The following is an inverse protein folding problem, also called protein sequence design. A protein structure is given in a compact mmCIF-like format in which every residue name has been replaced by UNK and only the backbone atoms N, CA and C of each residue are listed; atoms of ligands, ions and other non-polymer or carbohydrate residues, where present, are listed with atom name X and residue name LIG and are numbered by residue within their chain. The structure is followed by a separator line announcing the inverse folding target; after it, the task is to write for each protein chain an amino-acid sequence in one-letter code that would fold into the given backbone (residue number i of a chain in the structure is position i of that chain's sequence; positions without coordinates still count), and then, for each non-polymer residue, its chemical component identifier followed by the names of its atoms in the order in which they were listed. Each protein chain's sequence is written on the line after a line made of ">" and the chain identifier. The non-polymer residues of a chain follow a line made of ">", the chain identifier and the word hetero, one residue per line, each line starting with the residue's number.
data_IF_658394266506
#
_entry.id   IF_658394266506
#
_cell.length_a   1.000
_cell.length_b   1.000
_cell.length_c   1.000
_cell.angle_alpha   90.00
_cell.angle_beta   90.00
_cell.angle_gamma   90.00
#
_symmetry.space_group_name_H-M   'P 1'
#
loop_
_entity.id
_entity.type
_entity.pdbx_description
1 polymer ?
#
# COMPACT_ATOMS: atom_id res chain seq x y z
N UNK A 1 13.00 8.11 -14.44
CA UNK A 1 11.22 7.56 -14.47
C UNK A 1 11.08 7.36 -12.73
N UNK A 2 10.60 8.03 -11.82
CA UNK A 2 9.64 7.63 -10.93
C UNK A 2 8.59 7.00 -10.82
N UNK A 3 8.49 5.92 -9.51
CA UNK A 3 7.94 4.62 -9.26
C UNK A 3 6.85 5.24 -8.21
N UNK A 4 5.35 5.75 -7.79
CA UNK A 4 5.18 5.51 -6.55
C UNK A 4 3.84 4.42 -6.18
N UNK A 5 4.32 3.21 -5.63
CA UNK A 5 3.75 1.84 -5.65
C UNK A 5 2.77 1.73 -4.31
N UNK A 6 2.55 2.86 -4.28
CA UNK A 6 1.29 2.95 -3.01
C UNK A 6 0.70 4.44 -2.52
N UNK A 7 -0.38 4.42 -3.32
CA UNK A 7 -0.92 6.15 -3.19
C UNK A 7 -2.22 6.26 -2.65
N UNK A 8 -3.21 6.72 -2.36
CA UNK A 8 -4.70 6.97 -1.83
C UNK A 8 -5.12 8.18 -2.37
N UNK A 9 -5.78 8.37 -3.82
CA UNK A 9 -6.01 9.29 -4.54
C UNK A 9 -6.86 10.12 -3.86
N UNK A 10 -8.05 9.29 -3.30
CA UNK A 10 -9.23 9.49 -2.73
C UNK A 10 -8.80 10.77 -1.21
N UNK A 11 -8.09 10.42 -1.02
CA UNK A 11 -6.90 10.97 0.64
C UNK A 11 -6.35 12.32 0.08
N UNK A 12 -6.06 13.53 1.30
CA UNK A 12 -5.10 14.50 1.12
C UNK A 12 -4.10 14.65 1.96
N UNK A 13 -3.89 13.67 2.74
CA UNK A 13 -2.62 13.63 3.72
C UNK A 13 -2.94 14.61 4.75
N UNK A 14 -4.60 14.48 5.51
CA UNK A 14 -4.66 15.73 6.56
C UNK A 14 -5.66 15.17 7.00
N UNK A 15 -6.61 15.23 6.60
CA UNK A 15 -8.06 14.89 7.07
C UNK A 15 -8.63 14.06 6.00
N UNK A 16 -8.76 12.66 6.08
CA UNK A 16 -9.84 11.87 5.58
C UNK A 16 -10.76 11.89 5.24
N UNK A 17 -11.60 12.31 6.19
CA UNK A 17 -13.36 12.66 6.15
C UNK A 17 -13.51 13.69 5.53
N UNK A 18 -12.40 15.00 5.44
CA UNK A 18 -12.76 15.84 4.26
C UNK A 18 -12.59 15.32 2.97
N UNK A 19 -11.37 14.84 3.06
CA UNK A 19 -10.92 14.21 1.73
C UNK A 19 -12.21 13.39 0.98
N UNK A 20 -12.77 12.53 1.73
CA UNK A 20 -13.70 11.45 0.94
C UNK A 20 -14.75 12.46 0.65
N UNK A 21 -15.46 13.49 1.94
CA UNK A 21 -16.41 14.31 1.65
C UNK A 21 -16.71 15.00 0.34
N UNK A 22 -15.27 15.01 -0.08
CA UNK A 22 -14.86 16.50 -1.53
C UNK A 22 -15.89 15.61 -2.56
N UNK A 23 -15.57 13.60 -2.36
CA UNK A 23 -15.99 13.42 -3.39
C UNK A 23 -17.20 12.63 -3.75
N UNK A 24 -17.96 12.93 -2.33
CA UNK A 24 -19.53 12.56 -2.36
C UNK A 24 -20.14 12.36 -3.01
N UNK A 25 -20.51 13.57 -3.61
CA UNK A 25 -21.69 13.96 -4.50
C UNK A 25 -21.28 14.21 -6.30
N UNK A 26 -19.74 13.21 -6.03
CA UNK A 26 -19.13 13.30 -7.46
C UNK A 26 -17.79 13.50 -7.07
N UNK A 27 -16.66 13.29 -8.23
CA UNK A 27 -15.31 13.00 -8.20
C UNK A 27 -15.45 13.97 -8.92
N UNK A 28 -14.50 15.27 -7.90
CA UNK A 28 -14.04 16.20 -8.29
C UNK A 28 -12.61 16.38 -8.98
N UNK A 29 -12.83 16.43 -10.70
CA UNK A 29 -12.01 16.10 -11.48
C UNK A 29 -10.99 17.37 -11.31
N UNK A 30 -11.01 18.13 -10.83
CA UNK A 30 -9.45 19.55 -10.83
C UNK A 30 -8.81 19.05 -9.73
N UNK A 31 -9.58 18.44 -8.60
CA UNK A 31 -8.44 17.44 -7.68
C UNK A 31 -7.66 16.76 -8.07
N UNK A 32 -8.16 15.98 -8.88
CA UNK A 32 -7.38 14.70 -9.42
C UNK A 32 -6.37 15.29 -10.67
N UNK A 33 -6.53 16.67 -11.18
CA UNK A 33 -5.45 16.61 -12.38
C UNK A 33 -4.69 17.33 -11.36
N UNK A 34 -4.91 17.97 -10.28
CA UNK A 34 -3.74 18.61 -9.85
C UNK A 34 -3.15 17.96 -8.86
N UNK A 35 -3.59 16.71 -8.86
CA UNK A 35 -2.27 15.61 -8.08
C UNK A 35 -1.67 15.25 -9.21
N UNK A 36 -2.35 14.47 -10.23
CA UNK A 36 -1.58 14.41 -11.29
C UNK A 36 -0.15 15.33 -12.12
N UNK A 37 -0.66 16.54 -11.99
CA UNK A 37 0.23 17.22 -12.23
C UNK A 37 1.45 17.34 -11.78
N UNK A 38 1.25 17.25 -10.37
CA UNK A 38 2.49 17.20 -9.32
C UNK A 38 2.82 16.03 -9.39
N UNK A 39 2.60 15.13 -9.76
CA UNK A 39 3.64 13.89 -9.71
C UNK A 39 4.21 13.74 -11.35
N UNK A 40 3.58 14.26 -12.07
CA UNK A 40 3.82 14.98 -13.55
C UNK A 40 5.23 15.53 -13.15
N UNK A 41 5.42 16.66 -12.79
CA UNK A 41 6.07 18.07 -12.18
C UNK A 41 7.94 17.01 -11.25
N UNK A 42 7.43 16.27 -10.88
CA UNK A 42 8.59 15.60 -9.61
C UNK A 42 8.85 14.43 -10.86
N UNK A 43 8.55 14.33 -11.73
CA UNK A 43 8.72 13.41 -12.57
C UNK A 43 8.77 11.51 -12.41
N UNK A 44 7.20 11.39 -11.62
CA UNK A 44 6.69 9.84 -11.24
C UNK A 44 6.16 9.97 -12.88
N UNK A 45 6.27 8.61 -12.85
CA UNK A 45 5.31 8.29 -14.46
C UNK A 45 4.87 6.88 -14.15
N UNK A 46 5.12 6.24 -13.00
CA UNK A 46 3.79 5.19 -12.59
C UNK A 46 2.89 5.35 -10.86
N UNK A 47 2.11 5.07 -10.69
CA UNK A 47 1.35 5.45 -9.49
C UNK A 47 0.59 3.99 -9.84
N UNK A 48 0.14 3.59 -8.54
CA UNK A 48 -0.59 2.44 -7.82
C UNK A 48 -1.08 2.50 -6.94
N UNK A 49 -2.51 2.60 -6.99
CA UNK A 49 -3.72 3.44 -6.05
C UNK A 49 -3.84 1.84 -5.01
N UNK A 50 -4.32 2.99 -3.92
CA UNK A 50 -5.15 1.86 -2.88
C UNK A 50 -6.28 1.62 -3.19
N UNK A 51 -7.05 2.72 -3.65
CA UNK A 51 -8.29 2.44 -3.91
C UNK A 51 -9.47 2.94 -3.45
N UNK A 52 -10.49 3.06 -4.30
CA UNK A 52 -11.51 4.37 -3.28
C UNK A 52 -13.00 3.44 -3.64
N UNK A 53 -13.89 3.77 -3.08
CA UNK A 53 -15.03 3.33 -3.54
C UNK A 53 -16.35 4.50 -4.16
N UNK A 54 -15.79 5.67 -4.61
CA UNK A 54 -16.21 6.72 -5.06
C UNK A 54 -16.02 7.31 -6.64
N UNK A 55 -14.89 6.12 -6.87
CA UNK A 55 -14.60 6.32 -8.57
C UNK A 55 -12.95 6.90 -8.47
N UNK A 56 -12.52 7.89 -7.25
CA UNK A 56 -11.43 8.98 -7.70
C UNK A 56 -10.50 7.94 -8.27
N UNK A 57 -10.01 7.04 -8.17
CA UNK A 57 -8.60 6.08 -8.47
C UNK A 57 -9.16 6.05 -9.56
N UNK A 58 -10.51 5.66 -10.11
CA UNK A 58 -11.16 5.16 -11.58
C UNK A 58 -10.78 6.33 -12.57
N UNK A 59 -10.95 7.45 -12.25
CA UNK A 59 -10.98 9.04 -12.95
C UNK A 59 -9.30 9.49 -13.03
N UNK A 60 -8.86 9.05 -11.98
CA UNK A 60 -7.78 9.23 -12.18
C UNK A 60 -6.90 8.19 -13.00
N UNK A 61 -6.89 6.87 -13.29
CA UNK A 61 -6.46 6.12 -14.40
C UNK A 61 -6.88 6.35 -15.56
N UNK A 62 -7.99 6.87 -15.59
CA UNK A 62 -8.63 7.25 -16.82
C UNK A 62 -7.84 8.82 -17.75
N UNK A 63 -7.28 9.17 -16.69
CA UNK A 63 -7.08 10.73 -17.26
C UNK A 63 -5.47 11.14 -16.75
N UNK A 64 -4.70 9.88 -16.08
CA UNK A 64 -3.22 9.86 -16.31
C UNK A 64 -2.49 9.66 -17.42
N UNK A 65 -3.03 9.39 -18.27
CA UNK A 65 -2.48 9.26 -19.77
C UNK A 65 -1.73 10.21 -20.25
N UNK A 66 -2.82 11.70 -19.80
CA UNK A 66 -2.74 12.85 -20.55
C UNK A 66 -1.43 13.50 -20.39
N UNK A 67 -0.99 12.83 -18.48
CA UNK A 67 0.24 13.54 -17.81
C UNK A 67 1.76 12.26 -18.00
N UNK A 68 1.46 11.87 -19.22
CA UNK A 68 2.58 10.46 -19.24
C UNK A 68 2.92 9.57 -18.16
N UNK A 69 1.63 9.18 -17.21
CA UNK A 69 1.80 8.16 -16.21
C UNK A 69 0.72 7.20 -16.53
N UNK A 70 1.55 6.14 -16.14
CA UNK A 70 0.67 4.69 -16.30
C UNK A 70 0.05 4.43 -14.76
N UNK A 71 -1.01 4.34 -14.90
CA UNK A 71 -1.73 4.52 -13.32
C UNK A 71 -2.57 2.94 -13.47
N UNK A 72 -2.59 2.16 -11.54
CA UNK A 72 -3.01 1.78 -11.53
C UNK A 72 -3.83 1.42 -10.52
N UNK A 73 -5.24 0.91 -10.91
CA UNK A 73 -6.18 1.05 -9.10
C UNK A 73 -6.90 -0.55 -9.38
N UNK A 74 -7.23 -0.92 -7.74
CA UNK A 74 -8.09 -1.84 -7.55
C UNK A 74 -9.29 -1.47 -7.61
N UNK A 75 -10.38 -0.43 -8.15
CA UNK A 75 -11.10 0.34 -8.01
C UNK A 75 -11.10 0.62 -6.05
N UNK A 76 -11.99 -0.38 -5.71
CA UNK A 76 -12.38 0.05 -4.10
C UNK A 76 -11.26 -1.66 -3.57
N UNK A 77 -10.72 -1.22 -2.35
CA UNK A 77 -9.93 -2.27 -1.73
C UNK A 77 -11.28 -3.04 -0.94
N UNK A 78 -11.12 -4.32 -0.90
CA UNK A 78 -11.77 -5.27 0.06
C UNK A 78 -11.30 -5.10 1.24
N UNK A 79 -12.38 -5.68 2.13
CA UNK A 79 -11.73 -5.49 3.71
C UNK A 79 -12.91 -6.55 4.67
N UNK A 80 -13.12 -7.34 5.69
CA UNK A 80 -13.54 -8.05 6.14
C UNK A 80 -14.65 -6.87 7.29
N UNK A 81 -15.81 -7.65 7.60
CA UNK A 81 -16.84 -6.93 7.86
C UNK A 81 -16.12 -6.51 9.36
N UNK A 82 -16.12 -5.22 10.28
CA UNK A 82 -15.76 -5.27 11.38
C UNK A 82 -14.26 -5.02 11.59
N UNK A 83 -13.75 -5.07 9.93
CA UNK A 83 -12.11 -5.24 10.58
C UNK A 83 -11.60 -3.64 9.85
N UNK A 84 -10.19 -3.27 10.04
CA UNK A 84 -9.80 -2.11 9.13
C UNK A 84 -9.95 -2.06 7.86
N UNK A 85 -10.19 -0.59 7.03
CA UNK A 85 -10.34 -0.27 5.82
C UNK A 85 -11.84 0.05 5.36
N UNK A 86 -12.63 -0.43 6.14
CA UNK A 86 -14.06 0.02 5.71
C UNK A 86 -14.52 1.69 5.56
N UNK A 87 -13.59 2.29 5.64
CA UNK A 87 -13.84 3.91 5.49
C UNK A 87 -13.80 4.14 3.81
N UNK A 88 -12.16 3.60 3.36
CA UNK A 88 -12.51 3.92 1.80
C UNK A 88 -13.13 2.60 0.83
N UNK A 89 -13.18 1.19 1.50
CA UNK A 89 -12.90 -0.29 1.16
C UNK A 89 -14.58 -0.49 0.86
N UNK A 90 -15.12 -1.72 0.22
CA UNK A 90 -15.92 -2.57 0.34
C UNK A 90 -16.10 -3.79 1.33
N UNK A 91 -16.42 -3.82 2.02
CA UNK A 91 -17.00 -4.76 3.06
C UNK A 91 -17.27 -5.97 2.74
N UNK A 92 -16.73 -7.66 2.83
CA UNK A 92 -17.54 -8.63 3.05
C UNK A 92 -17.42 -9.19 4.57
N UNK A 93 -18.57 -10.11 4.81
CA UNK A 93 -19.10 -10.97 5.92
C UNK A 93 -18.13 -12.51 5.81
N UNK A 94 -18.53 -13.03 4.41
CA UNK A 94 -18.55 -14.23 4.06
C UNK A 94 -17.41 -14.81 2.76
N UNK A 95 -16.43 -15.65 2.74
CA UNK A 95 -15.77 -15.44 1.19
C UNK A 95 -16.53 -16.02 0.17
N UNK A 96 -17.94 -16.42 0.41
CA UNK A 96 -18.81 -16.70 -1.02
C UNK A 96 -19.15 -14.51 -1.63
N UNK A 97 -18.85 -14.60 -0.55
CA UNK A 97 -19.65 -12.55 -0.55
C UNK A 97 -17.92 -11.96 -0.98
N UNK A 98 -16.77 -12.39 -1.18
CA UNK A 98 -15.81 -11.53 -1.29
C UNK A 98 -15.61 -12.22 -2.52
N UNK A 99 -15.84 -13.40 -2.85
CA UNK A 99 -15.57 -13.96 -4.42
C UNK A 99 -16.67 -13.11 -5.37
N UNK A 100 -18.12 -13.22 -5.09
CA UNK A 100 -18.45 -12.24 -5.48
C UNK A 100 -18.06 -11.14 -5.48
N UNK A 101 -17.76 -9.86 -5.10
CA UNK A 101 -16.72 -8.53 -5.18
C UNK A 101 -15.64 -8.94 -5.94
N UNK A 102 -14.87 -10.03 -6.00
CA UNK A 102 -13.54 -9.88 -6.85
C UNK A 102 -14.06 -10.02 -8.54
N UNK A 103 -15.15 -11.19 -8.43
CA UNK A 103 -15.70 -11.35 -10.03
C UNK A 103 -16.41 -10.16 -9.93
N UNK A 104 -16.61 -9.27 -9.85
CA UNK A 104 -17.69 -7.81 -10.16
C UNK A 104 -16.45 -7.01 -10.70
N UNK A 105 -15.13 -6.96 -9.34
CA UNK A 105 -13.95 -6.13 -9.41
C UNK A 105 -13.60 -6.61 -11.10
N UNK A 106 -13.99 -7.64 -12.10
CA UNK A 106 -13.08 -8.08 -12.76
C UNK A 106 -14.04 -7.38 -14.05
N UNK A 107 -15.66 -7.68 -14.00
CA UNK A 107 -16.16 -7.33 -14.83
C UNK A 107 -16.23 -5.25 -14.99
N UNK A 108 -15.63 -4.85 -13.71
CA UNK A 108 -15.87 -3.22 -13.65
C UNK A 108 -14.26 -2.99 -14.46
N UNK A 109 -13.43 -3.81 -14.49
CA UNK A 109 -12.00 -3.47 -15.45
C UNK A 109 -10.88 -3.50 -14.09
N UNK A 110 -10.90 -3.53 -12.75
CA UNK A 110 -9.90 -3.23 -11.80
C UNK A 110 -8.60 -3.94 -12.75
N UNK A 111 -7.81 -3.54 -12.29
CA UNK A 111 -6.40 -3.79 -12.49
C UNK A 111 -5.63 -5.23 -11.60
N UNK A 112 -6.64 -5.04 -10.36
CA UNK A 112 -5.76 -5.82 -9.42
C UNK A 112 -6.87 -5.64 -8.06
N UNK A 113 -6.44 -7.01 -7.54
CA UNK A 113 -7.05 -6.73 -5.82
C UNK A 113 -6.43 -5.99 -4.86
N UNK A 114 -6.82 -5.33 -3.82
CA UNK A 114 -6.66 -4.90 -2.61
C UNK A 114 -7.07 -5.30 -1.31
N UNK A 115 -6.41 -5.69 -0.59
CA UNK A 115 -7.01 -6.94 0.64
C UNK A 115 -6.58 -5.78 1.92
N UNK A 116 -7.37 -5.62 2.73
CA UNK A 116 -7.27 -5.58 3.93
C UNK A 116 -6.95 -6.16 5.20
N UNK A 117 -6.09 -6.84 5.68
CA UNK A 117 -6.06 -8.39 6.20
C UNK A 117 -5.12 -8.08 7.93
N UNK A 118 -4.99 -6.97 7.93
CA UNK A 118 -4.50 -6.07 9.54
C UNK A 118 -4.95 -4.95 9.88
N UNK A 119 -5.01 -4.74 11.25
CA UNK A 119 -5.10 -3.42 11.71
C UNK A 119 -3.93 -2.75 11.49
N UNK A 120 -4.14 -0.98 11.71
CA UNK A 120 -2.57 0.00 11.88
C UNK A 120 -1.62 -0.35 12.83
N UNK A 121 -0.30 -0.15 12.49
CA UNK A 121 0.83 0.35 14.01
C UNK A 121 -0.11 1.47 14.42
N UNK A 122 0.35 1.47 15.95
CA UNK A 122 -0.43 2.51 16.75
C UNK A 122 0.98 3.42 17.19
N UNK A 123 1.20 4.34 16.62
CA UNK A 123 2.19 5.08 16.41
C UNK A 123 2.42 5.88 18.16
N UNK A 124 1.66 5.45 18.83
CA UNK A 124 1.89 5.66 20.34
C UNK A 124 2.92 4.91 21.39
N UNK A 125 2.96 3.75 21.07
CA UNK A 125 3.52 2.77 21.26
C UNK A 125 3.72 1.13 20.22
N UNK A 126 5.45 1.46 20.36
CA UNK A 126 6.32 0.25 19.92
C UNK A 126 5.43 -1.38 19.76
N UNK A 127 5.28 -1.86 18.76
CA UNK A 127 4.94 -3.27 18.68
C UNK A 127 4.05 -2.93 18.99
N UNK A 128 2.72 -2.70 19.12
CA UNK A 128 1.49 -2.83 19.03
C UNK A 128 0.30 -2.47 17.92
N UNK A 129 -0.34 -3.17 17.36
CA UNK A 129 -1.25 -3.16 16.26
C UNK A 129 -2.43 -2.22 16.95
N UNK A 130 -3.69 -2.04 16.13
CA UNK A 130 -4.66 -1.36 16.58
C UNK A 130 -5.44 -2.43 16.32
N UNK A 131 -5.13 -3.32 15.90
CA UNK A 131 -5.98 -4.77 15.32
C UNK A 131 -4.96 -5.98 15.12
N UNK A 132 -5.69 -7.40 15.49
CA UNK A 132 -4.97 -8.48 15.15
C UNK A 132 -5.38 -8.99 13.37
N UNK A 133 -4.09 -9.36 12.92
CA UNK A 133 -4.16 -9.65 11.45
C UNK A 133 -5.49 -10.88 11.38
N UNK A 134 -6.23 -11.43 10.19
CA UNK A 134 -7.13 -12.36 10.00
C UNK A 134 -6.00 -13.69 10.20
N UNK A 135 -7.03 -14.67 10.44
CA UNK A 135 -6.01 -16.24 10.49
C UNK A 135 -5.91 -16.55 8.66
N UNK A 136 -4.91 -17.18 8.87
CA UNK A 136 -3.49 -18.19 8.15
C UNK A 136 -4.81 -18.53 7.21
N UNK A 137 -5.57 -19.39 7.59
CA UNK A 137 -6.42 -19.86 6.78
C UNK A 137 -7.94 -18.91 5.34
N UNK A 138 -7.98 -18.02 6.30
CA UNK A 138 -8.93 -16.78 5.55
C UNK A 138 -7.74 -16.33 4.71
N UNK A 139 -6.80 -15.65 5.17
CA UNK A 139 -5.62 -14.98 4.22
C UNK A 139 -5.25 -15.76 2.53
N UNK A 140 -5.05 -16.92 3.12
CA UNK A 140 -5.00 -18.19 1.65
C UNK A 140 -6.33 -18.29 0.98
N UNK A 141 -7.33 -18.40 1.60
CA UNK A 141 -8.35 -18.78 0.69
C UNK A 141 -9.11 -17.06 0.07
N UNK A 142 -8.79 -15.87 0.55
CA UNK A 142 -9.00 -14.13 0.04
C UNK A 142 -7.44 -14.34 -1.05
N UNK A 143 -6.25 -14.87 -1.08
CA UNK A 143 -5.49 -14.89 -2.23
C UNK A 143 -5.83 -15.66 -3.44
N UNK A 144 -6.08 -16.97 -3.00
CA UNK A 144 -6.44 -17.85 -3.86
C UNK A 144 -7.42 -17.92 -5.12
N UNK A 145 -8.47 -16.81 -4.06
CA UNK A 145 -9.92 -16.48 -4.76
C UNK A 145 -9.35 -15.76 -5.97
N UNK A 146 -8.52 -14.44 -5.47
CA UNK A 146 -8.32 -13.26 -6.34
C UNK A 146 -7.54 -13.96 -7.79
N UNK A 147 -6.51 -14.60 -7.08
CA UNK A 147 -5.72 -15.19 -8.45
C UNK A 147 -6.42 -16.38 -9.19
N UNK A 148 -7.55 -17.21 -8.68
CA UNK A 148 -8.31 -18.16 -9.88
C UNK A 148 -9.42 -17.20 -10.73
N UNK A 149 -9.62 -15.98 -10.32
CA UNK A 149 -10.09 -14.97 -10.90
C UNK A 149 -8.94 -13.66 -11.79
N UNK A 150 -7.48 -14.27 -11.80
CA UNK A 150 -6.33 -13.75 -12.77
C UNK A 150 -5.77 -12.13 -12.29
N UNK A 151 -5.91 -12.36 -10.85
CA UNK A 151 -5.21 -10.89 -9.92
C UNK A 151 -4.73 -11.12 -9.54
N UNK A 152 -3.72 -10.23 -9.97
CA UNK A 152 -2.28 -9.97 -8.84
C UNK A 152 -3.23 -9.57 -7.28
N UNK A 153 -2.60 -9.86 -6.14
CA UNK A 153 -3.03 -9.40 -4.86
C UNK A 153 -1.88 -8.36 -4.03
N UNK A 154 -2.53 -7.07 -3.71
CA UNK A 154 -2.04 -6.34 -2.66
C UNK A 154 -2.38 -6.22 -1.66
N UNK A 155 -1.45 -6.29 -0.52
CA UNK A 155 -2.28 -6.32 1.00
C UNK A 155 -1.26 -5.53 1.87
N UNK A 156 -2.42 -5.16 2.18
CA UNK A 156 -2.21 -3.85 3.11
C UNK A 156 -1.97 -5.27 4.72
N UNK A 157 -0.71 -4.82 4.96
CA UNK A 157 -0.36 -6.06 6.50
C UNK A 157 0.45 -5.92 7.22
N UNK A 158 0.40 -5.91 8.49
CA UNK A 158 1.22 -5.67 9.78
C UNK A 158 0.94 -6.88 10.73
N UNK A 159 2.54 -6.89 11.30
CA UNK A 159 2.44 -8.21 11.92
C UNK A 159 3.62 -9.28 11.46
N UNK A 160 4.26 -9.73 12.35
CA UNK A 160 4.98 -11.25 11.72
C UNK A 160 4.51 -12.30 11.33
N UNK A 161 3.10 -12.80 12.22
CA UNK A 161 2.27 -13.72 11.51
C UNK A 161 1.48 -13.15 10.03
N UNK A 162 1.02 -12.37 9.95
CA UNK A 162 -0.51 -11.92 9.11
C UNK A 162 0.86 -12.01 7.81
N UNK A 163 1.97 -11.03 7.77
CA UNK A 163 2.80 -11.00 6.90
C UNK A 163 3.35 -12.74 6.52
N UNK A 164 3.78 -13.40 7.17
CA UNK A 164 4.44 -14.15 6.88
C UNK A 164 2.83 -15.30 6.36
N UNK A 165 2.22 -15.09 6.81
CA UNK A 165 0.63 -16.07 6.37
C UNK A 165 0.19 -15.50 4.80
N UNK A 166 0.53 -13.98 5.00
CA UNK A 166 0.28 -13.43 3.39
C UNK A 166 1.47 -14.01 2.11
N UNK A 167 2.43 -14.34 2.69
CA UNK A 167 3.82 -14.38 1.74
C UNK A 167 3.63 -15.80 1.60
N UNK A 168 3.57 -16.96 2.53
CA UNK A 168 3.14 -18.60 2.23
C UNK A 168 1.83 -18.56 1.30
N UNK A 169 0.44 -17.64 1.33
CA UNK A 169 -0.07 -17.30 0.84
C UNK A 169 -0.09 -17.31 -0.94
N UNK A 170 1.33 -16.78 -1.27
CA UNK A 170 1.36 -16.43 -2.54
C UNK A 170 0.98 -14.86 -3.30
N UNK A 171 1.13 -13.51 -1.72
CA UNK A 171 0.33 -12.48 -2.28
C UNK A 171 1.91 -12.01 -2.93
N UNK A 172 1.31 -10.93 -3.94
CA UNK A 172 2.16 -10.12 -4.80
C UNK A 172 2.85 -9.39 -4.26
N UNK A 173 2.35 -8.39 -3.28
CA UNK A 173 3.06 -7.31 -2.71
C UNK A 173 2.22 -7.49 -1.18
N UNK A 174 2.99 -7.24 -0.26
CA UNK A 174 3.07 -6.41 1.26
C UNK A 174 3.07 -5.03 0.90
N UNK A 175 2.01 -4.19 1.63
CA UNK A 175 2.33 -2.73 2.24
C UNK A 175 2.64 -2.28 3.60
N UNK A 176 3.17 -1.75 4.22
CA UNK A 176 4.06 -1.27 5.10
C UNK A 176 4.65 -2.17 5.41
N UNK A 177 4.39 -3.76 6.47
CA UNK A 177 4.93 -5.16 6.96
C UNK A 177 5.66 -4.22 7.86
N UNK A 178 4.97 -3.73 9.21
CA UNK A 178 4.95 -3.11 10.26
C UNK A 178 5.88 -4.41 10.67
N UNK A 179 6.51 -4.03 12.11
CA UNK A 179 7.17 -5.00 12.88
C UNK A 179 7.45 -6.42 12.77
N UNK A 180 8.17 -6.38 11.62
CA UNK A 180 8.71 -8.14 10.99
C UNK A 180 9.56 -8.80 11.51
N UNK A 181 9.87 -10.24 11.85
CA UNK A 181 10.93 -11.14 12.31
C UNK A 181 11.42 -11.41 11.20
N UNK A 182 12.66 -12.23 11.57
CA UNK A 182 13.40 -13.09 10.72
C UNK A 182 12.57 -13.69 9.77
N UNK A 183 11.54 -14.61 10.35
CA UNK A 183 11.13 -15.63 10.01
C UNK A 183 9.54 -14.94 8.63
N UNK A 184 9.32 -13.56 8.87
CA UNK A 184 8.25 -13.06 7.97
C UNK A 184 9.10 -12.16 6.99
N UNK A 185 10.30 -11.86 7.30
CA UNK A 185 11.35 -11.74 5.89
C UNK A 185 11.61 -12.06 5.24
N UNK A 186 12.53 -13.61 5.59
CA UNK A 186 12.62 -15.17 5.19
C UNK A 186 11.66 -15.53 3.83
N UNK A 187 10.67 -15.66 4.72
CA UNK A 187 9.01 -16.12 3.88
C UNK A 187 8.69 -15.34 2.74
N UNK A 188 8.76 -13.55 2.36
CA UNK A 188 8.18 -13.32 1.97
C UNK A 188 9.67 -12.90 0.92
N UNK A 189 10.58 -13.20 1.17
CA UNK A 189 12.11 -13.10 -0.13
C UNK A 189 12.05 -14.65 -0.44
N UNK A 190 11.32 -15.58 0.06
CA UNK A 190 11.32 -16.86 -0.38
C UNK A 190 10.50 -16.65 -1.49
N UNK A 191 9.39 -16.65 -1.08
CA UNK A 191 8.19 -16.15 -1.87
C UNK A 191 8.13 -15.54 -3.34
N UNK A 192 9.32 -14.46 -2.74
CA UNK A 192 9.05 -13.72 -4.04
C UNK A 192 8.46 -12.52 -4.09
N UNK A 193 7.22 -12.04 -2.77
CA UNK A 193 6.64 -11.24 -2.21
C UNK A 193 7.17 -9.68 -2.59
N UNK A 194 6.88 -9.03 -3.31
CA UNK A 194 7.21 -7.32 -3.39
C UNK A 194 6.98 -6.66 -2.37
N UNK A 195 8.06 -6.52 -1.41
CA UNK A 195 7.44 -5.44 0.13
C UNK A 195 7.68 -3.87 -0.58
N UNK A 196 6.63 -2.87 0.14
CA UNK A 196 6.43 -1.55 -0.26
C UNK A 196 5.89 -1.45 1.24
N UNK A 197 7.24 -0.72 1.85
CA UNK A 197 7.39 0.15 2.99
C UNK A 197 6.79 0.79 3.68
N UNK A 198 6.75 1.91 3.27
CA UNK A 198 6.16 3.02 3.22
C UNK A 198 6.34 3.63 4.09
N UNK A 199 7.95 3.81 4.47
CA UNK A 199 8.83 4.45 5.89
C UNK A 199 7.92 6.16 6.08
N UNK A 200 7.40 6.62 4.67
CA UNK A 200 7.11 7.77 4.47
C UNK A 200 5.52 8.27 5.98
N UNK A 201 5.07 7.00 5.70
CA UNK A 201 4.14 7.44 6.74
C UNK A 201 4.27 7.16 8.38
N UNK A 202 5.54 7.04 8.46
CA UNK A 202 6.24 6.94 9.75
C UNK A 202 7.60 8.14 10.05
N UNK A 203 8.18 8.75 9.14
CA UNK A 203 9.00 9.39 8.42
C UNK A 203 8.38 10.72 8.95
N UNK A 204 7.30 11.14 8.38
CA UNK A 204 6.78 12.14 8.52
C UNK A 204 5.97 12.84 9.97
N UNK A 205 5.99 11.79 10.98
CA UNK A 205 5.54 12.22 12.03
C UNK A 205 6.44 12.63 12.95
N UNK A 206 7.79 12.57 12.68
CA UNK A 206 8.90 12.91 13.31
C UNK A 206 8.66 14.84 13.06
N UNK A 207 9.02 14.91 14.67
CA UNK A 207 8.61 16.37 14.85
C UNK A 207 7.31 17.01 15.33
N UNK A 208 6.42 16.04 14.93
CA UNK A 208 5.11 16.49 15.33
C UNK A 208 4.40 15.92 16.34
N UNK A 209 3.97 17.50 17.40
CA UNK A 209 3.30 16.97 18.77
C UNK A 209 2.06 15.79 19.06
N UNK A 210 2.00 15.41 17.76
CA UNK A 210 0.45 14.70 17.82
C UNK A 210 0.70 12.94 18.47
N UNK A 211 1.73 12.32 18.24
CA UNK A 211 2.42 11.35 18.96
C UNK A 211 3.88 11.41 20.18
N UNK A 212 4.03 10.51 20.19
CA UNK A 212 5.22 10.03 21.16
C UNK A 212 6.20 10.10 20.41
N UNK A 213 7.04 10.91 20.40
CA UNK A 213 8.12 10.67 19.40
C UNK A 213 9.48 9.98 19.88
N UNK A 214 9.42 9.45 21.09
CA UNK A 214 9.98 7.44 20.94
C UNK A 214 9.25 7.12 20.24
N UNK A 215 8.17 6.66 20.85
CA UNK A 215 7.63 5.19 19.57
C UNK A 215 7.67 5.88 18.47
N UNK A 216 7.49 6.63 17.34
CA UNK A 216 7.48 7.77 16.22
C UNK A 216 9.14 6.83 16.20
N UNK A 217 10.15 7.29 16.44
CA UNK A 217 11.86 6.98 16.03
C UNK A 217 12.15 5.57 16.19
N UNK A 218 11.47 4.86 17.26
CA UNK A 218 11.61 3.43 17.63
C UNK A 218 11.04 2.49 16.63
N UNK A 219 9.79 3.15 16.49
CA UNK A 219 8.95 2.42 14.96
C UNK A 219 9.88 2.68 13.63
N UNK A 220 10.22 3.49 13.21
CA UNK A 220 11.22 4.13 12.04
C UNK A 220 12.34 3.43 12.03
N UNK A 221 13.09 3.30 12.96
CA UNK A 221 14.67 2.53 13.11
C UNK A 221 14.23 1.00 13.12
N UNK A 222 13.09 0.47 13.42
CA UNK A 222 12.76 -1.05 13.16
C UNK A 222 12.55 -1.64 12.12
N UNK A 223 11.52 -0.30 11.15
CA UNK A 223 11.21 -0.35 9.79
C UNK A 223 13.01 -0.20 8.74
N UNK A 224 13.26 0.47 8.84
CA UNK A 224 14.69 0.61 8.50
C UNK A 224 15.88 -0.55 8.82
N UNK A 225 15.76 -0.76 10.09
CA UNK A 225 16.69 -2.14 9.88
C UNK A 225 15.80 -3.20 9.33
N UNK A 226 14.64 -3.30 9.32
CA UNK A 226 13.93 -4.63 8.50
C UNK A 226 14.18 -4.80 7.04
N UNK A 227 14.15 -3.15 6.10
CA UNK A 227 14.23 -3.12 4.79
C UNK A 227 15.71 -3.64 4.53
N UNK A 228 16.79 -3.02 5.53
CA UNK A 228 18.33 -3.02 5.36
C UNK A 228 18.05 -5.24 5.31
N UNK A 229 17.85 -5.67 6.41
CA UNK A 229 17.65 -7.14 6.43
C UNK A 229 16.86 -7.82 5.46
N UNK A 230 15.97 -7.33 4.96
CA UNK A 230 15.46 -7.63 3.39
C UNK A 230 15.78 -7.48 2.02
N UNK A 231 16.88 -6.66 2.02
CA UNK A 231 17.20 -6.01 1.15
C UNK A 231 18.48 -7.19 1.44
N UNK A 232 19.10 -7.46 2.51
CA UNK A 232 20.40 -8.67 2.11
C UNK A 232 20.05 -9.94 2.32
N UNK A 233 18.88 -10.25 1.87
CA UNK A 233 18.21 -11.91 1.82
C UNK A 233 17.93 -11.92 -0.03
N UNK A 234 18.33 -10.65 0.15
CA UNK A 234 17.81 -10.49 -2.17
C UNK A 234 16.55 -10.10 -2.02
N UNK A 235 15.69 -9.77 -1.15
CA UNK A 235 14.19 -9.39 -1.04
C UNK A 235 13.65 -8.71 -2.23
N UNK A 236 12.57 -8.66 -2.98
CA UNK A 236 12.18 -7.03 -3.72
C UNK A 236 11.66 -5.92 -2.83
N UNK A 237 12.38 -5.13 -3.25
CA UNK A 237 11.59 -3.88 -2.15
C UNK A 237 10.99 -2.51 -3.78
N UNK A 238 10.01 -1.84 -3.59
CA UNK A 238 9.53 -1.02 -4.65
C UNK A 238 8.99 0.04 -3.72
N UNK A 239 9.23 1.56 -4.02
CA UNK A 239 9.36 2.51 -3.39
C UNK A 239 7.40 2.79 -3.36
N UNK A 240 6.79 3.48 -2.03
CA UNK A 240 5.26 3.17 -2.19
C UNK A 240 4.92 4.74 -0.82
N UNK A 241 5.03 5.15 -0.99
CA UNK A 241 4.66 6.84 -0.06
C UNK A 241 3.45 6.71 0.83
N UNK A 242 2.43 5.67 0.27
CA UNK A 242 1.05 6.22 1.09
C UNK A 242 0.59 7.43 1.03
N UNK A 243 0.80 8.30 0.12
CA UNK A 243 0.32 9.52 -0.02
C UNK A 243 -1.63 9.46 -0.36
N UNK A 244 -1.71 10.60 0.59
CA UNK A 244 -2.95 10.91 1.08
C UNK A 244 -3.08 10.66 2.72
N UNK A 245 -2.08 9.41 2.67
CA UNK A 245 -2.51 9.14 4.55
C UNK A 245 -2.16 10.30 5.26
N UNK A 246 -2.67 10.60 6.51
CA UNK A 246 -2.25 11.56 7.56
C UNK A 246 -0.87 11.78 7.56
N UNK A 247 -0.36 13.12 7.25
CA UNK A 247 0.79 13.26 7.08
C UNK A 247 1.92 13.16 5.74
N UNK A 248 1.33 12.39 4.83
CA UNK A 248 2.04 12.03 3.44
C UNK A 248 1.49 12.92 2.60
N UNK A 249 1.49 13.69 2.06
CA UNK A 249 1.00 14.72 0.55
C UNK A 249 1.43 14.00 -0.64
N UNK A 250 0.60 13.87 -1.76
CA UNK A 250 0.75 13.65 -3.02
C UNK A 250 2.29 14.09 -3.60
N UNK A 251 3.13 13.40 -4.13
CA UNK A 251 4.41 13.90 -4.54
C UNK A 251 5.38 13.89 -3.43
N UNK A 252 5.18 13.59 -2.30
CA UNK A 252 6.29 13.08 -1.12
C UNK A 252 7.22 12.50 -1.77
N UNK A 253 8.35 12.88 -1.45
CA UNK A 253 9.67 12.64 -1.75
C UNK A 253 10.34 11.64 -0.27
N UNK A 254 9.89 11.82 0.71
CA UNK A 254 10.50 11.48 1.99
C UNK A 254 10.21 9.94 1.97
N UNK A 255 9.93 8.96 1.32
CA UNK A 255 10.07 7.64 1.00
C UNK A 255 11.05 7.14 0.69
N UNK A 256 11.73 8.08 -0.43
CA UNK A 256 12.97 8.06 -1.31
C UNK A 256 14.11 8.08 -0.25
N UNK A 257 14.32 9.51 0.34
CA UNK A 257 15.24 9.79 0.92
C UNK A 257 15.61 8.56 2.49
N UNK A 258 14.72 8.14 2.83
CA UNK A 258 14.60 7.32 3.84
C UNK A 258 14.95 5.74 3.36
N UNK A 259 14.58 5.54 2.15
CA UNK A 259 15.20 4.42 1.45
C UNK A 259 16.33 4.61 0.94
N UNK A 260 16.54 5.69 0.56
CA UNK A 260 18.50 6.09 0.04
C UNK A 260 19.27 5.82 1.51
N UNK A 261 18.70 6.16 2.72
CA UNK A 261 19.35 5.93 4.28
C UNK A 261 19.27 4.79 4.72
N UNK A 262 18.59 4.11 4.34
CA UNK A 262 18.62 2.73 4.50
C UNK A 262 19.37 1.75 3.45
N UNK A 263 18.83 1.97 2.39
CA UNK A 263 19.97 0.84 1.24
C UNK A 263 21.20 1.18 1.11
N UNK A 264 21.71 2.45 1.30
CA UNK A 264 22.47 3.02 0.46
C UNK A 264 23.39 3.00 -0.63
N UNK A 265 24.68 2.88 -0.82
CA UNK A 265 24.46 3.37 -2.34
C UNK A 265 23.48 2.84 -3.86
N UNK A 266 23.22 0.86 -3.13
CA UNK A 266 22.72 0.77 -3.87
C UNK A 266 21.72 0.46 -3.97
N UNK A 267 20.33 1.69 -3.55
CA UNK A 267 19.23 1.76 -2.92
C UNK A 267 18.26 2.14 -4.84
N UNK A 268 19.06 2.96 -5.97
CA UNK A 268 18.17 2.89 -7.00
C UNK A 268 18.16 1.27 -7.46
N UNK A 269 19.42 0.65 -7.46
CA UNK A 269 19.11 -0.25 -8.23
C UNK A 269 18.28 -1.97 -7.81
N UNK A 270 17.97 -1.69 -6.62
CA UNK A 270 17.44 -2.42 -5.59
C UNK A 270 15.51 -1.47 -5.76
N UNK A 271 15.39 -0.80 -5.68
CA UNK A 271 13.98 -0.36 -6.36
C UNK A 271 13.92 0.02 -7.52
N UNK A 272 14.47 0.06 -8.29
CA UNK A 272 14.22 0.02 -9.73
C UNK A 272 13.70 -2.01 -10.15
N UNK A 273 14.47 -2.81 -9.76
CA UNK A 273 14.38 -4.14 -9.44
C UNK A 273 12.81 -4.32 -9.23
N UNK A 274 12.74 -4.00 -7.75
CA UNK A 274 11.34 -4.23 -7.22
C UNK A 274 10.16 -3.70 -7.64
N UNK A 275 10.28 -1.99 -8.34
CA UNK A 275 8.96 -1.30 -9.50
C UNK A 275 8.82 -1.76 -10.79
N UNK A 276 9.84 -2.56 -11.15
CA UNK A 276 9.60 -3.14 -12.27
C UNK A 276 8.59 -4.35 -11.90
N UNK A 277 9.04 -4.87 -11.08
CA UNK A 277 8.19 -6.32 -10.93
C UNK A 277 6.74 -5.82 -10.76
N UNK A 278 6.23 -4.78 -9.75
CA UNK A 278 5.00 -4.33 -9.58
C UNK A 278 4.44 -4.29 -10.72
N UNK A 279 5.66 -2.99 -12.06
CA UNK A 279 5.04 -2.83 -12.61
C UNK A 279 4.08 -4.21 -13.96
N UNK A 280 5.12 -5.28 -13.54
CA UNK A 280 5.20 -6.47 -14.64
C UNK A 280 3.63 -7.15 -14.00
N UNK A 281 3.50 -7.49 -12.26
CA UNK A 281 2.41 -8.27 -11.83
C UNK A 281 1.33 -7.35 -11.82
N UNK A 282 1.28 -6.02 -11.85
CA UNK A 282 -0.29 -5.44 -11.29
C UNK A 282 -0.42 -4.90 -13.00
N UNK A 283 0.18 -5.00 -14.08
CA UNK A 283 -0.23 -4.72 -14.76
C UNK A 283 -1.79 -5.08 -15.63
#
# INVERSE_FOLDING_TARGET
>A
MRWDCHIHMVLDGENWRQAIARHRDGVQEAWVRQQLETYQALGFGYLRDGGDRWGVGKLARDLAPEYGITYRTPLAPLCKAGHYGGFIGQRYETLKEYAALVAEKRRQGADFVKIMISGLMDFDRFGVLTEEGLDEQTIRELVHIAHQEGFAVMAHANGPRTVEAAALAGVDSVEHGAYLDGEALSAMAQAGTVWVPTLSTIGNLRGRDRFDQGAVTAILDSAMENVQKFASLGGLLAPGTDAGAWAVPHGSLTEYALLEQALGPEWETILCTGAEEICRRFS
#
